data_IF_571618552983
#
_entry.id   IF_571618552983
#
_cell.length_a   1.000
_cell.length_b   1.000
_cell.length_c   1.000
_cell.angle_alpha   90.00
_cell.angle_beta   90.00
_cell.angle_gamma   90.00
#
_symmetry.space_group_name_H-M   'P 1'
#
loop_
_entity.id
_entity.type
_entity.pdbx_description
1 polymer ?
#
# COMPACT_ATOMS: atom_id res chain seq x y z
N UNK A 1 -11.35 20.66 18.85
CA UNK A 1 -10.60 19.18 18.49
C UNK A 1 -11.66 18.56 17.57
N UNK A 2 -11.57 17.82 16.69
CA UNK A 2 -12.41 17.18 16.35
C UNK A 2 -12.16 15.60 15.86
N UNK A 3 -13.02 14.74 16.53
CA UNK A 3 -12.73 13.10 16.66
C UNK A 3 -13.25 12.58 15.17
N UNK A 4 -12.42 11.97 14.85
CA UNK A 4 -12.42 11.05 13.39
C UNK A 4 -12.41 9.72 13.62
N UNK A 5 -13.33 9.35 13.05
CA UNK A 5 -13.39 7.81 12.94
C UNK A 5 -13.32 7.38 11.67
N UNK A 6 -12.19 6.79 11.97
CA UNK A 6 -11.92 5.87 10.65
C UNK A 6 -12.65 4.10 11.29
N UNK A 7 -12.81 3.64 10.36
CA UNK A 7 -13.45 2.49 9.91
C UNK A 7 -12.66 1.33 8.66
N UNK A 8 -12.45 0.19 8.82
CA UNK A 8 -11.34 -0.42 8.25
C UNK A 8 -11.99 -2.16 7.98
N UNK A 9 -12.10 -2.85 6.79
CA UNK A 9 -12.22 -4.43 6.74
C UNK A 9 -11.04 -4.88 6.32
N UNK A 10 -10.27 -5.94 7.41
CA UNK A 10 -8.97 -6.47 6.66
C UNK A 10 -8.83 -7.70 7.39
N UNK A 11 -8.24 -8.41 6.21
CA UNK A 11 -7.78 -10.16 7.13
C UNK A 11 -6.24 -9.81 7.87
N UNK A 12 -6.38 -10.65 8.66
CA UNK A 12 -5.06 -11.28 9.54
C UNK A 12 -3.65 -10.57 8.76
N UNK A 13 -3.73 -11.42 7.38
CA UNK A 13 -2.84 -11.30 6.49
C UNK A 13 -1.66 -9.92 5.88
N UNK A 14 -2.51 -9.00 6.39
CA UNK A 14 -2.44 -7.54 5.82
C UNK A 14 -1.82 -6.63 7.33
N UNK A 15 -0.87 -6.10 6.84
CA UNK A 15 0.02 -5.57 8.05
C UNK A 15 -0.09 -3.90 7.89
N UNK A 16 -1.54 -3.26 7.27
CA UNK A 16 -1.14 -2.13 6.36
C UNK A 16 -2.08 -1.16 7.64
N UNK A 17 -2.31 -1.29 8.55
CA UNK A 17 -2.85 -0.70 9.97
C UNK A 17 -1.34 -0.39 10.82
N UNK A 18 -0.59 -1.00 11.25
CA UNK A 18 0.46 -0.31 11.86
C UNK A 18 1.56 -0.28 10.83
N UNK A 19 1.72 -0.37 9.74
CA UNK A 19 2.41 -0.38 8.49
C UNK A 19 2.64 1.29 7.99
N UNK A 20 1.15 1.00 7.75
CA UNK A 20 0.39 2.55 7.07
C UNK A 20 0.05 3.43 7.68
N UNK A 21 -1.37 2.97 8.05
CA UNK A 21 -2.32 3.95 8.58
C UNK A 21 -2.35 4.08 9.60
N UNK A 22 -1.55 3.60 10.81
CA UNK A 22 -1.43 4.13 12.05
C UNK A 22 -0.21 5.30 12.13
N UNK A 23 0.75 5.11 11.55
CA UNK A 23 1.38 5.89 11.64
C UNK A 23 1.15 7.17 10.65
N UNK A 24 0.26 7.28 9.81
CA UNK A 24 0.05 8.72 9.00
C UNK A 24 -0.96 8.91 10.02
N UNK A 25 -1.95 8.64 10.73
CA UNK A 25 -3.14 9.30 11.16
C UNK A 25 -2.27 9.37 12.87
N UNK A 26 -1.41 8.89 13.25
CA UNK A 26 -0.61 9.72 14.23
C UNK A 26 -0.04 10.92 14.61
N UNK A 27 0.49 10.78 12.96
CA UNK A 27 1.35 11.76 12.88
C UNK A 27 -0.10 13.11 12.32
N UNK A 28 -0.92 13.15 11.80
CA UNK A 28 -2.16 13.93 11.38
C UNK A 28 -2.44 14.31 12.69
N UNK A 29 -2.85 13.58 13.89
CA UNK A 29 -2.98 13.53 15.64
C UNK A 29 -2.24 14.96 15.73
N UNK A 30 -0.73 14.61 15.69
CA UNK A 30 0.60 15.19 16.16
C UNK A 30 0.51 16.83 15.43
N UNK A 31 -0.23 17.21 14.75
CA UNK A 31 -0.08 18.73 13.84
C UNK A 31 -1.38 18.84 13.76
N UNK A 32 -2.12 18.69 14.33
CA UNK A 32 -3.74 19.21 13.79
C UNK A 32 -4.46 18.67 15.10
N UNK A 33 -5.58 19.53 15.08
CA UNK A 33 -7.07 19.29 15.86
C UNK A 33 -7.94 18.33 15.77
N UNK A 34 -7.06 17.32 14.74
CA UNK A 34 -8.10 16.09 14.67
C UNK A 34 -7.71 14.74 15.91
N UNK A 35 -8.60 14.31 16.53
CA UNK A 35 -8.55 12.94 17.23
C UNK A 35 -9.30 11.69 16.88
N UNK A 36 -7.84 10.89 16.66
CA UNK A 36 -8.21 9.82 15.59
C UNK A 36 -8.67 8.42 16.36
N UNK A 37 -10.28 7.90 15.97
CA UNK A 37 -10.50 6.78 16.10
C UNK A 37 -10.41 5.74 15.22
N UNK A 38 -9.98 4.32 15.77
CA UNK A 38 -9.65 3.05 14.77
C UNK A 38 -11.07 2.20 15.21
N UNK A 39 -12.05 1.97 14.27
CA UNK A 39 -12.42 0.91 14.05
C UNK A 39 -12.21 -0.96 13.03
N UNK A 40 -11.52 -1.34 13.34
CA UNK A 40 -10.89 -2.20 12.60
C UNK A 40 -12.36 -3.55 12.50
N UNK A 41 -13.11 -4.08 11.33
CA UNK A 41 -13.22 -5.52 11.27
C UNK A 41 -12.31 -6.04 10.87
N UNK A 42 -12.21 -7.19 11.57
CA UNK A 42 -10.89 -8.39 11.09
C UNK A 42 -11.98 -9.57 11.71
N UNK A 43 -10.78 -10.95 10.96
CA UNK A 43 -11.04 -12.24 11.19
C UNK A 43 -10.02 -12.94 12.15
N UNK A 44 -8.63 -11.70 12.47
CA UNK A 44 -7.85 -11.94 13.13
C UNK A 44 -7.75 -12.93 14.39
N UNK A 45 -6.93 -13.43 14.42
CA UNK A 45 -6.45 -14.50 15.91
C UNK A 45 -6.48 -13.32 17.54
N UNK A 46 -6.80 -13.73 18.14
CA UNK A 46 -6.44 -12.84 19.91
C UNK A 46 -4.57 -12.29 19.84
N UNK A 47 -4.05 -13.18 19.56
CA UNK A 47 -2.59 -12.84 19.63
C UNK A 47 -2.32 -11.29 18.26
N UNK A 48 -2.56 -11.52 17.25
CA UNK A 48 -2.69 -10.60 15.71
C UNK A 48 -3.01 -9.40 16.77
N UNK A 49 -4.66 -9.70 16.80
CA UNK A 49 -5.41 -8.05 17.60
C UNK A 49 -4.88 -7.38 18.56
N UNK A 50 -3.99 -8.03 19.31
CA UNK A 50 -3.20 -7.64 20.69
C UNK A 50 -1.72 -6.81 20.10
N UNK A 51 -1.09 -7.52 19.01
CA UNK A 51 -0.04 -6.80 18.18
C UNK A 51 -0.40 -5.55 17.64
N UNK A 52 -1.89 -5.40 16.95
CA UNK A 52 -2.15 -4.62 16.28
C UNK A 52 -2.75 -3.24 17.56
N UNK A 53 -3.07 -3.62 18.40
CA UNK A 53 -3.54 -2.90 19.32
C UNK A 53 -2.64 -2.16 19.82
N UNK A 54 -1.29 -3.12 20.69
CA UNK A 54 -0.51 -2.42 21.12
C UNK A 54 0.63 -1.21 20.02
N UNK A 55 0.15 -1.29 18.89
CA UNK A 55 0.16 -0.38 17.92
C UNK A 55 0.13 0.95 17.90
N UNK A 56 -1.14 0.47 17.87
CA UNK A 56 -2.38 1.78 18.12
C UNK A 56 -1.82 2.58 19.54
N UNK A 57 -1.55 1.74 20.41
CA UNK A 57 -1.54 2.36 21.89
C UNK A 57 0.38 3.43 21.99
N UNK A 58 0.60 2.77 21.09
CA UNK A 58 2.34 3.29 20.89
C UNK A 58 2.04 4.59 20.21
N UNK A 59 1.02 4.55 19.54
CA UNK A 59 0.98 5.53 18.48
C UNK A 59 -0.15 6.87 19.16
N UNK A 60 -0.38 6.30 20.07
CA UNK A 60 -1.61 7.34 20.82
C UNK A 60 -2.84 7.09 20.16
N UNK A 61 -3.23 6.59 19.38
CA UNK A 61 -4.70 6.17 18.54
C UNK A 61 -5.55 5.16 19.68
N UNK A 62 -6.70 5.55 19.64
CA UNK A 62 -8.05 5.07 19.83
C UNK A 62 -8.49 3.61 19.11
N UNK A 63 -8.25 2.51 19.14
CA UNK A 63 -8.28 1.14 18.75
C UNK A 63 -9.46 0.47 19.12
N UNK A 64 -10.15 -0.12 18.53
CA UNK A 64 -11.30 -1.05 18.65
C UNK A 64 -11.51 -1.99 17.73
N UNK A 65 -11.23 -3.52 17.81
CA UNK A 65 -11.52 -4.44 16.83
C UNK A 65 -12.97 -4.96 16.88
N UNK A 66 -13.78 -5.48 15.94
CA UNK A 66 -15.09 -6.19 16.04
C UNK A 66 -14.90 -7.44 15.19
N UNK A 67 -14.86 -8.39 15.45
CA UNK A 67 -14.81 -9.78 14.32
C UNK A 67 -15.85 -9.93 13.36
N UNK A 68 -15.24 -10.63 12.24
CA UNK A 68 -16.22 -10.81 10.86
C UNK A 68 -16.33 -12.24 11.00
N UNK A 69 -17.61 -12.13 11.27
CA UNK A 69 -18.14 -14.19 11.18
C UNK A 69 -18.40 -14.54 10.47
N UNK A 70 -17.32 -15.85 10.03
CA UNK A 70 -17.06 -16.48 8.81
C UNK A 70 -18.00 -17.72 8.47
N UNK A 71 -17.99 -18.22 9.68
CA UNK A 71 -19.16 -19.68 9.97
C UNK A 71 -20.52 -19.66 9.87
N UNK A 72 -21.23 -20.52 9.82
CA UNK A 72 -20.83 -21.69 8.78
C UNK A 72 -21.07 -21.69 7.46
N UNK A 73 -21.77 -20.35 7.19
CA UNK A 73 -21.46 -19.76 5.76
C UNK A 73 -20.94 -18.62 5.76
N UNK A 74 -19.77 -18.62 4.58
CA UNK A 74 -19.19 -16.68 4.75
C UNK A 74 -20.30 -15.32 4.46
N UNK A 75 -21.09 -16.04 3.67
CA UNK A 75 -22.44 -14.88 3.32
C UNK A 75 -22.98 -14.51 4.42
N UNK A 76 -23.52 -15.27 4.82
CA UNK A 76 -24.97 -15.17 6.06
C UNK A 76 -23.72 -14.26 7.06
N UNK A 77 -22.42 -15.25 7.44
CA UNK A 77 -22.05 -14.41 8.14
C UNK A 77 -21.44 -12.85 8.13
N UNK A 78 -20.87 -12.52 6.96
CA UNK A 78 -20.74 -11.19 6.24
C UNK A 78 -22.42 -10.28 6.78
N UNK A 79 -23.69 -10.71 6.13
CA UNK A 79 -24.56 -9.97 6.89
C UNK A 79 -24.99 -9.50 7.72
N UNK A 80 -24.38 -10.75 8.39
CA UNK A 80 -24.76 -10.57 9.80
C UNK A 80 -23.88 -9.73 10.68
N UNK A 81 -22.72 -9.34 10.62
CA UNK A 81 -21.61 -9.27 10.48
C UNK A 81 -21.28 -7.23 10.57
N UNK A 82 -22.06 -7.38 8.87
CA UNK A 82 -22.83 -5.51 8.50
C UNK A 82 -24.20 -5.13 9.15
N UNK A 83 -24.95 -6.46 9.56
CA UNK A 83 -25.95 -5.71 10.59
C UNK A 83 -25.60 -5.27 11.82
N UNK A 84 -24.87 -6.17 12.80
CA UNK A 84 -24.34 -6.10 14.18
C UNK A 84 -23.47 -4.74 13.87
N UNK A 85 -22.79 -4.65 13.14
CA UNK A 85 -21.50 -3.66 12.78
C UNK A 85 -22.22 -2.28 12.40
N UNK A 86 -23.22 -2.06 12.25
CA UNK A 86 -23.84 -0.91 11.63
C UNK A 86 -24.55 -0.25 12.60
N UNK A 87 -25.50 -1.58 13.66
CA UNK A 87 -25.77 -0.53 14.92
C UNK A 87 -24.74 -0.09 16.29
N UNK A 88 -23.98 -0.67 15.88
CA UNK A 88 -22.70 -0.90 17.15
C UNK A 88 -21.97 0.37 16.45
N UNK A 89 -21.59 0.83 15.35
CA UNK A 89 -20.96 2.18 14.63
C UNK A 89 -22.20 3.17 15.01
N UNK A 90 -23.54 2.93 14.84
CA UNK A 90 -24.23 4.18 15.20
C UNK A 90 -24.07 4.42 16.73
N UNK A 91 -24.21 3.25 17.73
CA UNK A 91 -23.61 3.46 19.57
C UNK A 91 -22.30 4.06 19.46
N UNK A 92 -21.40 3.53 18.55
CA UNK A 92 -20.07 4.32 18.71
C UNK A 92 -19.78 5.93 18.33
N UNK A 93 -19.74 6.13 17.29
CA UNK A 93 -20.29 7.67 17.07
C UNK A 93 -21.22 8.48 18.20
N UNK A 94 -22.47 8.25 18.45
CA UNK A 94 -22.62 8.73 19.73
C UNK A 94 -22.18 9.26 20.76
N UNK A 95 -21.66 8.20 21.25
CA UNK A 95 -21.24 8.02 22.70
C UNK A 95 -19.77 8.44 22.46
N UNK A 96 -19.09 8.70 21.33
CA UNK A 96 -17.84 9.32 21.47
C UNK A 96 -17.38 10.84 20.54
N UNK A 97 -18.72 11.21 20.40
CA UNK A 97 -18.90 12.35 19.96
C UNK A 97 -17.87 12.77 18.49
N UNK A 98 -18.32 11.42 18.06
CA UNK A 98 -17.51 11.82 16.05
C UNK A 98 -18.09 12.27 15.00
N UNK A 99 -17.31 13.34 14.84
CA UNK A 99 -17.61 14.65 13.75
C UNK A 99 -16.97 14.33 12.29
N UNK A 100 -16.42 13.49 11.98
CA UNK A 100 -15.80 12.81 10.95
C UNK A 100 -15.70 11.41 11.00
N UNK A 101 -16.72 10.89 9.96
CA UNK A 101 -16.90 9.13 9.83
C UNK A 101 -16.07 8.90 8.21
N UNK A 102 -15.06 8.01 8.88
CA UNK A 102 -14.19 8.09 7.55
C UNK A 102 -13.99 6.06 7.11
N UNK A 103 -15.54 5.68 6.02
CA UNK A 103 -15.10 4.80 5.87
C UNK A 103 -13.89 4.24 4.63
N UNK A 104 -12.86 3.57 5.30
CA UNK A 104 -11.95 2.76 3.99
C UNK A 104 -12.59 1.32 3.43
N UNK A 105 -12.80 1.59 1.62
CA UNK A 105 -12.46 0.57 0.94
C UNK A 105 -14.69 0.53 1.13
N UNK A 106 -15.26 -0.63 0.48
CA UNK A 106 -16.75 -1.18 -0.24
C UNK A 106 -17.47 -1.49 1.33
N UNK A 107 -16.89 -2.26 2.00
CA UNK A 107 -17.98 -3.00 3.51
C UNK A 107 -18.09 -1.90 4.14
N UNK A 108 -17.01 -0.76 5.43
CA UNK A 108 -16.82 0.05 5.97
C UNK A 108 -18.68 1.05 4.63
N UNK A 109 -17.60 1.33 3.75
CA UNK A 109 -18.54 2.30 2.94
C UNK A 109 -20.16 1.76 2.78
N UNK A 110 -20.39 0.00 2.57
CA UNK A 110 -22.00 -0.07 2.99
C UNK A 110 -22.76 -0.15 3.97
N UNK A 111 -21.64 0.01 5.47
CA UNK A 111 -22.37 -0.05 6.45
C UNK A 111 -22.42 1.37 6.93
N UNK A 112 -21.71 2.27 6.25
CA UNK A 112 -21.97 4.07 6.31
C UNK A 112 -23.34 4.68 5.75
N UNK A 113 -23.23 3.92 4.25
CA UNK A 113 -24.20 4.35 3.75
C UNK A 113 -26.13 3.76 4.17
N UNK A 114 -25.76 2.83 5.35
CA UNK A 114 -27.05 2.83 5.68
C UNK A 114 -27.48 3.47 7.38
N UNK A 115 -26.67 4.11 7.27
CA UNK A 115 -26.96 5.55 8.39
C UNK A 115 -27.74 7.07 7.96
N UNK A 116 -28.27 7.83 8.58
CA UNK A 116 -28.57 8.97 8.47
C UNK A 116 -27.02 9.97 9.39
N UNK A 117 -26.99 10.77 8.22
CA UNK A 117 -26.15 11.48 8.63
C UNK A 117 -26.42 12.64 9.23
N UNK A 118 -26.38 12.28 10.38
CA UNK A 118 -27.42 13.57 11.51
C UNK A 118 -26.87 14.31 12.25
N UNK A 119 -25.55 14.04 12.79
CA UNK A 119 -24.41 14.95 13.00
C UNK A 119 -22.64 14.49 13.20
N UNK A 120 -22.61 13.98 11.38
CA UNK A 120 -21.33 14.26 11.91
C UNK A 120 -20.91 14.12 9.77
N UNK A 121 -19.94 14.48 9.66
CA UNK A 121 -19.39 14.55 7.56
C UNK A 121 -18.83 13.54 7.27
N UNK A 122 -18.81 12.84 6.55
CA UNK A 122 -18.41 11.59 5.69
C UNK A 122 -17.57 11.82 4.59
N UNK A 123 -16.31 11.22 5.15
CA UNK A 123 -14.75 11.12 4.34
C UNK A 123 -14.72 9.67 3.76
N UNK A 124 -14.94 9.44 2.49
CA UNK A 124 -14.77 7.94 2.03
C UNK A 124 -13.43 8.08 1.63
N UNK A 125 -12.81 6.98 2.17
CA UNK A 125 -10.92 7.08 1.76
C UNK A 125 -11.11 5.89 1.13
N UNK A 126 -11.26 6.10 -0.37
CA UNK A 126 -11.40 5.12 -1.56
C UNK A 126 -9.87 4.92 -2.28
N UNK A 127 -8.94 4.00 -1.44
CA UNK A 127 -8.05 3.62 -1.10
C UNK A 127 -7.92 2.19 -2.34
N UNK A 128 -7.52 2.84 -3.16
CA UNK A 128 -7.35 1.76 -4.68
C UNK A 128 -8.82 2.12 -5.50
N UNK A 129 -8.79 0.71 -6.27
CA UNK A 129 -10.16 0.39 -7.24
C UNK A 129 -10.18 -1.32 -6.65
N UNK A 130 -10.50 -1.24 -5.71
CA UNK A 130 -10.94 -2.74 -5.08
C UNK A 130 -11.95 -3.61 -5.83
N UNK A 131 -12.79 -2.90 -6.34
CA UNK A 131 -13.78 -3.68 -6.87
C UNK A 131 -13.10 -4.55 -8.23
N UNK A 132 -12.47 -3.52 -9.00
CA UNK A 132 -11.82 -3.33 -10.21
C UNK A 132 -10.40 -4.66 -10.18
N UNK A 133 -9.42 -3.96 -9.06
CA UNK A 133 -8.43 -5.19 -8.45
C UNK A 133 -9.07 -6.71 -8.64
N UNK A 134 -10.11 -7.03 -7.95
CA UNK A 134 -10.64 -8.48 -8.12
C UNK A 134 -11.09 -8.84 -9.76
N UNK A 135 -11.80 -8.10 -10.19
CA UNK A 135 -12.20 -8.31 -11.92
C UNK A 135 -10.48 -8.76 -12.67
N UNK A 136 -9.28 -7.70 -12.16
CA UNK A 136 -8.23 -7.86 -13.19
C UNK A 136 -7.30 -9.34 -12.39
N UNK A 137 -7.38 -9.42 -11.23
CA UNK A 137 -6.32 -10.44 -10.66
C UNK A 137 -7.29 -11.74 -9.83
N UNK A 138 -8.55 -11.42 -9.29
CA UNK A 138 -9.31 -12.50 -8.85
C UNK A 138 -10.51 -13.15 -8.88
N UNK A 139 -10.56 -12.60 -11.01
CA UNK A 139 -11.73 -13.47 -11.66
C UNK A 139 -13.09 -13.36 -11.62
N UNK A 140 -13.48 -11.94 -10.58
CA UNK A 140 -14.70 -11.31 -10.35
C UNK A 140 -15.19 -10.90 -11.63
N UNK A 141 -16.14 -11.31 -12.17
CA UNK A 141 -17.17 -10.81 -13.58
C UNK A 141 -18.07 -9.71 -13.36
N UNK A 142 -17.60 -8.68 -14.14
CA UNK A 142 -18.26 -7.20 -13.93
C UNK A 142 -19.88 -7.79 -14.02
N UNK A 143 -20.55 -8.61 -14.58
CA UNK A 143 -22.34 -9.21 -15.10
C UNK A 143 -22.45 -9.76 -13.47
N UNK A 144 -21.65 -10.05 -12.96
CA UNK A 144 -21.91 -10.96 -11.89
C UNK A 144 -22.56 -9.45 -10.72
N UNK A 145 -23.83 -10.61 -10.17
CA UNK A 145 -24.98 -9.29 -9.32
C UNK A 145 -24.20 -9.15 -8.02
N UNK A 146 -22.62 -9.67 -7.99
CA UNK A 146 -21.82 -9.08 -6.42
C UNK A 146 -21.45 -8.03 -7.13
N UNK A 147 -20.36 -7.70 -7.69
CA UNK A 147 -20.22 -6.61 -8.83
C UNK A 147 -20.82 -5.55 -8.87
N UNK A 148 -22.18 -5.94 -9.13
CA UNK A 148 -23.39 -4.75 -9.90
C UNK A 148 -23.33 -3.91 -8.33
N UNK A 149 -23.96 -4.73 -7.52
CA UNK A 149 -24.23 -4.37 -5.76
C UNK A 149 -23.24 -3.91 -5.23
N UNK A 150 -22.18 -4.14 -5.09
CA UNK A 150 -21.06 -3.58 -4.82
C UNK A 150 -20.72 -2.37 -4.94
N UNK A 151 -20.63 -1.86 -6.78
CA UNK A 151 -20.14 -1.00 -7.58
C UNK A 151 -21.39 0.08 -7.01
N UNK A 152 -22.24 -0.20 -6.95
CA UNK A 152 -23.48 0.83 -6.53
C UNK A 152 -23.42 1.27 -5.51
N UNK A 153 -23.35 0.46 -4.30
CA UNK A 153 -22.62 0.78 -3.13
C UNK A 153 -21.64 1.77 -3.11
N UNK A 154 -20.44 1.28 -3.87
CA UNK A 154 -19.33 2.65 -3.81
C UNK A 154 -19.88 3.67 -4.44
N UNK A 155 -20.48 4.13 -5.34
CA UNK A 155 -21.17 4.94 -6.06
C UNK A 155 -21.86 5.61 -5.23
N UNK A 156 -22.96 5.17 -4.27
CA UNK A 156 -23.67 5.57 -3.28
C UNK A 156 -23.04 6.53 -2.58
N UNK A 157 -22.05 5.83 -2.09
CA UNK A 157 -20.49 6.31 -0.95
C UNK A 157 -19.93 7.35 -1.68
N UNK A 158 -19.37 7.21 -2.80
CA UNK A 158 -18.78 8.84 -3.68
C UNK A 158 -19.80 9.48 -3.76
N UNK A 159 -21.19 9.45 -3.88
CA UNK A 159 -22.50 10.68 -4.28
C UNK A 159 -22.31 10.93 -2.84
N UNK A 160 -22.40 10.80 -1.77
CA UNK A 160 -22.74 10.76 -0.46
C UNK A 160 -21.71 11.37 0.20
N UNK A 161 -20.59 11.06 -0.05
CA UNK A 161 -19.34 11.69 1.13
C UNK A 161 -19.01 13.13 0.58
N UNK A 162 -18.91 14.23 1.46
CA UNK A 162 -18.42 15.34 1.55
C UNK A 162 -16.94 15.63 1.24
N UNK A 163 -16.09 14.87 1.77
CA UNK A 163 -15.00 14.77 1.16
C UNK A 163 -14.86 12.91 0.49
N UNK A 164 -13.86 13.05 -0.33
CA UNK A 164 -13.38 11.13 -1.04
C UNK A 164 -11.49 11.46 -1.00
N UNK A 165 -10.82 11.24 -0.15
CA UNK A 165 -9.57 10.20 -0.57
C UNK A 165 -9.17 9.50 -1.45
N UNK A 166 -8.03 9.91 -2.56
CA UNK A 166 -7.67 8.99 -3.52
C UNK A 166 -5.87 8.64 -3.26
N UNK A 167 -5.73 7.76 -4.17
CA UNK A 167 -3.89 7.52 -4.29
C UNK A 167 -3.64 7.97 -5.20
N UNK A 168 -4.67 9.09 -6.10
CA UNK A 168 -3.97 9.16 -7.87
C UNK A 168 -4.82 10.11 -8.45
N UNK A 169 -4.34 10.71 -9.16
CA UNK A 169 -5.62 11.88 -9.54
C UNK A 169 -6.11 10.71 -10.66
N UNK A 170 -5.71 9.70 -11.58
CA UNK A 170 -6.10 9.03 -12.15
C UNK A 170 -7.80 8.33 -11.25
N UNK A 171 -7.46 7.94 -9.98
CA UNK A 171 -8.28 7.58 -9.34
C UNK A 171 -8.86 8.45 -9.20
N UNK A 172 -9.14 9.82 -9.55
CA UNK A 172 -10.44 11.03 -9.26
C UNK A 172 -10.85 11.13 -10.86
N UNK A 173 -10.14 10.57 -11.73
CA UNK A 173 -10.96 11.02 -12.73
C UNK A 173 -11.93 9.44 -13.03
N UNK A 174 -11.52 8.58 -12.55
CA UNK A 174 -12.56 6.89 -12.75
C UNK A 174 -13.36 7.42 -11.86
N UNK A 175 -13.33 7.67 -10.86
CA UNK A 175 -14.58 8.20 -9.63
C UNK A 175 -15.04 8.92 -10.05
N UNK A 176 -14.84 10.38 -10.55
CA UNK A 176 -15.95 11.54 -11.34
C UNK A 176 -16.49 11.13 -12.69
N UNK A 177 -15.89 10.14 -13.21
CA UNK A 177 -17.26 9.63 -14.45
C UNK A 177 -17.86 9.29 -14.01
N UNK A 178 -17.80 8.09 -12.62
CA UNK A 178 -18.97 7.04 -12.08
C UNK A 178 -19.59 8.35 -11.39
N UNK A 179 -19.86 9.47 -10.61
CA UNK A 179 -20.65 10.49 -9.95
C UNK A 179 -20.87 11.73 -10.60
N UNK A 180 -20.63 12.11 -11.99
CA UNK A 180 -20.21 13.49 -12.65
C UNK A 180 -19.45 14.25 -12.07
N UNK A 181 -18.67 14.79 -12.99
CA UNK A 181 -17.88 15.73 -12.35
C UNK A 181 -18.19 17.21 -11.86
N UNK A 182 -19.16 17.69 -11.45
CA UNK A 182 -19.90 18.39 -10.69
C UNK A 182 -19.20 18.23 -9.21
N UNK A 183 -18.94 17.36 -8.95
CA UNK A 183 -18.21 16.84 -7.30
C UNK A 183 -16.99 16.98 -7.60
N UNK A 184 -16.40 17.40 -8.91
CA UNK A 184 -14.46 17.09 -8.86
C UNK A 184 -14.07 17.81 -7.64
N UNK A 185 -14.75 18.83 -6.96
CA UNK A 185 -13.62 19.69 -5.47
C UNK A 185 -13.36 18.74 -4.45
N UNK A 186 -14.68 18.12 -4.21
CA UNK A 186 -14.32 17.21 -2.93
C UNK A 186 -13.29 16.02 -2.93
N UNK A 187 -12.50 15.76 -4.09
CA UNK A 187 -11.67 14.89 -4.42
C UNK A 187 -10.32 15.06 -3.90
N UNK A 188 -9.87 14.39 -3.34
CA UNK A 188 -7.91 14.79 -2.72
C UNK A 188 -7.23 14.00 -2.87
N UNK A 189 -6.19 14.07 -3.51
CA UNK A 189 -5.10 12.95 -3.15
C UNK A 189 -4.82 12.86 -1.98
N UNK A 190 -4.21 11.63 -1.18
CA UNK A 190 -3.64 11.52 -0.17
C UNK A 190 -2.29 10.66 -0.69
N UNK A 191 -0.72 11.28 0.04
CA UNK A 191 -0.02 10.26 -0.02
C UNK A 191 0.22 9.16 0.79
N UNK A 192 0.83 8.03 0.41
CA UNK A 192 1.23 6.93 0.88
C UNK A 192 2.82 7.07 1.88
N UNK A 193 2.43 7.52 2.83
CA UNK A 193 4.40 8.01 2.95
C UNK A 193 4.50 6.71 4.26
N UNK A 194 6.23 6.85 4.50
CA UNK A 194 7.32 6.21 5.07
C UNK A 194 7.82 7.24 6.27
N UNK A 195 7.83 6.59 7.77
CA UNK A 195 8.89 6.95 8.56
C UNK A 195 10.07 7.35 7.93
N UNK A 196 10.84 8.20 8.08
CA UNK A 196 11.99 8.80 7.48
C UNK A 196 12.86 8.37 8.42
N UNK A 197 12.71 8.21 8.99
CA UNK A 197 13.78 8.09 10.02
C UNK A 197 14.21 6.46 10.54
N UNK A 198 12.69 5.57 10.17
CA UNK A 198 13.05 4.29 10.01
C UNK A 198 13.27 3.69 8.87
N UNK A 199 12.90 4.28 7.62
CA UNK A 199 13.85 3.73 6.31
C UNK A 199 14.61 5.08 5.76
N UNK A 200 16.36 5.07 5.80
CA UNK A 200 17.53 6.01 5.66
C UNK A 200 18.79 4.78 5.18
N UNK A 201 19.19 4.90 4.25
CA UNK A 201 20.07 4.67 4.24
C UNK A 201 21.57 4.51 5.44
N UNK A 202 22.06 3.34 5.63
CA UNK A 202 23.26 3.28 6.45
C UNK A 202 24.00 2.41 6.59
N UNK A 203 25.24 2.56 6.23
CA UNK A 203 26.37 2.02 5.39
C UNK A 203 26.86 1.01 6.34
N UNK A 204 27.03 1.04 8.10
CA UNK A 204 27.16 -0.05 9.05
C UNK A 204 25.94 -0.98 8.36
N UNK A 205 24.67 -0.99 8.68
CA UNK A 205 23.96 -1.57 8.54
C UNK A 205 23.89 -2.44 7.20
N UNK A 206 24.24 -2.25 5.85
CA UNK A 206 24.42 -2.43 4.42
C UNK A 206 25.74 -3.53 5.27
N UNK A 207 26.91 -2.91 5.70
CA UNK A 207 28.07 -3.88 5.69
C UNK A 207 27.33 -5.18 6.73
N UNK A 208 27.06 -5.03 7.63
CA UNK A 208 26.59 -5.90 8.59
C UNK A 208 25.86 -6.69 7.91
N UNK A 209 24.80 -6.55 7.08
CA UNK A 209 23.77 -7.50 6.77
C UNK A 209 23.78 -8.18 5.09
N UNK A 210 24.95 -7.40 4.54
CA UNK A 210 26.40 -8.30 3.67
C UNK A 210 26.82 -9.08 4.16
N UNK A 211 27.46 -9.21 5.05
CA UNK A 211 28.33 -10.22 5.71
C UNK A 211 27.12 -11.12 6.70
N UNK A 212 25.64 -10.35 7.03
CA UNK A 212 24.78 -12.36 7.03
C UNK A 212 24.69 -12.76 6.07
N UNK A 213 23.91 -11.73 5.30
CA UNK A 213 24.04 -13.25 4.05
C UNK A 213 24.95 -13.52 3.11
N UNK A 214 26.22 -13.34 3.78
CA UNK A 214 27.58 -13.75 3.36
C UNK A 214 27.88 -13.75 1.30
N UNK A 215 27.47 -12.06 1.59
CA UNK A 215 27.76 -11.59 -0.39
C UNK A 215 28.57 -10.83 -0.30
N UNK A 216 29.44 -10.94 -1.35
CA UNK A 216 31.24 -10.05 -1.45
C UNK A 216 30.48 -8.41 -1.83
N UNK A 217 31.31 -7.94 -1.61
CA UNK A 217 31.03 -6.55 -1.65
C UNK A 217 31.17 -5.71 -3.07
N UNK A 218 31.70 -6.74 -3.89
CA UNK A 218 31.48 -6.66 -5.84
C UNK A 218 30.43 -7.36 -5.49
N UNK A 219 29.71 -7.54 -5.51
CA UNK A 219 28.04 -8.61 -5.78
C UNK A 219 27.16 -7.40 -6.03
N UNK A 220 26.45 -7.57 -7.02
CA UNK A 220 25.54 -6.70 -6.97
C UNK A 220 24.12 -7.44 -6.60
N UNK A 221 22.96 -6.78 -5.70
CA UNK A 221 21.70 -7.47 -5.01
C UNK A 221 20.37 -6.74 -5.44
N UNK A 222 20.05 -7.49 -6.05
CA UNK A 222 18.71 -7.04 -6.69
C UNK A 222 17.79 -7.50 -5.44
N UNK A 223 16.55 -6.47 -5.26
CA UNK A 223 15.49 -6.90 -4.09
C UNK A 223 14.42 -6.91 -4.33
N UNK A 224 13.43 -7.50 -3.88
CA UNK A 224 12.12 -7.75 -4.15
C UNK A 224 11.48 -7.58 -2.50
N UNK A 225 10.56 -6.57 -2.14
CA UNK A 225 10.15 -6.72 -1.02
C UNK A 225 8.73 -6.43 -1.18
N UNK A 226 7.55 -7.85 -0.33
CA UNK A 226 6.57 -7.33 -0.42
C UNK A 226 5.93 -9.21 -0.66
N UNK A 227 4.33 -9.69 -0.97
CA UNK A 227 3.77 -10.20 -1.24
C UNK A 227 4.04 -10.88 -2.89
N UNK A 228 3.77 -12.03 -3.41
CA UNK A 228 3.64 -12.22 -4.25
C UNK A 228 2.40 -12.92 -5.16
N UNK A 229 2.19 -13.16 -6.13
CA UNK A 229 1.07 -13.43 -6.69
C UNK A 229 1.04 -12.61 -7.91
N UNK A 230 0.11 -12.88 -9.05
CA UNK A 230 -0.62 -12.38 -10.42
C UNK A 230 -0.10 -10.79 -10.51
N UNK A 231 0.17 -9.93 -9.77
CA UNK A 231 0.31 -8.38 -9.94
C UNK A 231 1.48 -7.85 -9.50
N UNK A 232 2.24 -8.75 -9.44
CA UNK A 232 4.05 -8.68 -8.87
C UNK A 232 4.83 -9.14 -10.24
N UNK A 233 4.50 -9.03 -11.19
CA UNK A 233 5.69 -9.26 -11.92
C UNK A 233 6.43 -9.80 -12.03
N UNK A 234 6.05 -11.08 -11.55
CA UNK A 234 7.50 -12.05 -10.78
C UNK A 234 7.84 -12.71 -12.08
N UNK A 235 7.47 -12.93 -13.46
CA UNK A 235 8.12 -13.49 -14.55
C UNK A 235 9.13 -12.34 -15.15
N UNK A 236 8.64 -10.71 -14.76
CA UNK A 236 9.54 -10.10 -15.22
C UNK A 236 11.18 -9.78 -14.40
N UNK A 237 10.58 -9.99 -13.28
CA UNK A 237 11.65 -9.86 -12.14
C UNK A 237 12.56 -10.97 -12.68
N UNK A 238 12.38 -12.43 -12.97
CA UNK A 238 12.93 -13.44 -13.07
C UNK A 238 13.94 -13.31 -14.63
N UNK A 239 13.03 -12.79 -15.24
CA UNK A 239 13.59 -12.75 -16.90
C UNK A 239 14.81 -11.14 -16.32
N UNK A 240 14.79 -10.51 -16.35
CA UNK A 240 15.70 -9.41 -15.74
C UNK A 240 16.84 -9.90 -15.45
N UNK A 241 16.64 -10.86 -13.79
CA UNK A 241 17.46 -11.13 -13.31
C UNK A 241 18.39 -12.09 -13.81
N UNK A 242 17.93 -13.04 -14.75
CA UNK A 242 18.44 -14.27 -15.16
C UNK A 242 19.02 -13.87 -16.50
N UNK A 243 18.99 -12.67 -17.23
CA UNK A 243 19.86 -12.00 -18.23
C UNK A 243 20.86 -11.33 -17.54
N UNK A 244 20.41 -10.19 -16.56
CA UNK A 244 21.55 -10.27 -15.53
C UNK A 244 22.89 -10.97 -15.30
N UNK A 245 22.25 -12.28 -14.49
CA UNK A 245 23.24 -12.78 -14.23
C UNK A 245 24.20 -13.81 -15.47
N UNK A 246 23.54 -14.10 -16.68
CA UNK A 246 24.10 -14.64 -17.97
C UNK A 246 25.29 -13.57 -18.15
N UNK A 247 24.78 -12.41 -18.02
CA UNK A 247 25.96 -11.17 -18.47
C UNK A 247 26.97 -10.57 -17.65
N UNK A 248 26.76 -10.97 -16.34
CA UNK A 248 27.61 -10.87 -15.32
C UNK A 248 26.73 -12.26 -14.14
N UNK A 249 27.83 -12.79 -13.90
CA UNK A 249 27.52 -14.13 -12.90
C UNK A 249 28.27 -13.66 -11.35
N UNK A 250 28.16 -12.35 -11.39
CA UNK A 250 28.21 -11.95 -9.75
C UNK A 250 26.69 -10.87 -8.97
N UNK A 251 25.25 -11.90 -8.74
CA UNK A 251 24.65 -10.68 -8.91
C UNK A 251 23.44 -11.79 -7.95
N UNK A 252 22.47 -11.54 -6.64
CA UNK A 252 22.13 -12.03 -6.04
C UNK A 252 20.77 -11.34 -5.52
N UNK A 253 19.60 -12.23 -6.35
CA UNK A 253 18.06 -11.82 -5.84
C UNK A 253 17.86 -12.32 -4.96
N UNK A 254 17.82 -11.16 -3.79
CA UNK A 254 17.12 -10.92 -2.38
C UNK A 254 15.82 -10.83 -2.70
N UNK A 255 15.20 -12.12 -2.09
CA UNK A 255 13.01 -11.84 -1.98
C UNK A 255 12.95 -11.71 -0.56
N UNK A 256 12.27 -10.13 0.22
CA UNK A 256 12.11 -10.48 1.14
C UNK A 256 10.07 -10.70 0.74
N UNK A 257 9.58 -12.20 1.26
CA UNK A 257 8.35 -12.44 0.98
C UNK A 257 7.71 -13.27 2.34
N UNK A 258 6.21 -13.01 2.73
CA UNK A 258 5.71 -13.82 2.74
C UNK A 258 4.78 -15.19 2.51
N UNK A 259 5.03 -15.09 1.38
CA UNK A 259 4.44 -16.07 0.41
C UNK A 259 5.51 -17.30 -0.48
N UNK A 260 6.28 -17.41 0.57
CA UNK A 260 7.87 -18.29 0.19
C UNK A 260 7.70 -19.46 -0.53
N UNK A 261 6.30 -20.12 -0.38
CA UNK A 261 6.09 -21.08 -1.24
C UNK A 261 5.95 -20.65 -2.63
N UNK A 262 5.42 -19.46 -2.77
CA UNK A 262 4.96 -19.46 -3.98
C UNK A 262 6.45 -19.21 -4.88
N UNK A 263 7.31 -18.84 -4.30
CA UNK A 263 8.42 -18.41 -4.70
C UNK A 263 9.42 -19.58 -4.87
N UNK A 264 9.64 -20.09 -3.36
CA UNK A 264 10.43 -21.43 -3.52
C UNK A 264 9.89 -22.61 -4.89
N UNK A 265 8.27 -22.79 -5.55
CA UNK A 265 8.37 -24.05 -6.33
C UNK A 265 8.17 -22.84 -7.72
N UNK A 266 8.80 -21.58 -8.02
CA UNK A 266 9.01 -21.23 -9.08
C UNK A 266 10.17 -20.41 -9.65
N UNK A 267 11.43 -20.80 -8.51
CA UNK A 267 12.47 -20.51 -8.85
C UNK A 267 12.83 -21.58 -9.35
N UNK A 268 13.80 -21.55 -10.67
CA UNK A 268 14.46 -22.28 -11.86
C UNK A 268 15.58 -23.22 -11.09
N UNK A 269 15.89 -24.16 -10.91
CA UNK A 269 16.84 -25.50 -10.15
C UNK A 269 18.53 -24.22 -10.72
N UNK A 270 18.67 -23.59 -11.82
CA UNK A 270 19.64 -23.28 -12.32
C UNK A 270 19.98 -21.88 -11.57
N UNK A 271 19.20 -20.89 -11.33
CA UNK A 271 19.04 -20.02 -10.38
C UNK A 271 19.26 -20.25 -8.60
N UNK A 272 18.99 -21.21 -8.15
CA UNK A 272 18.86 -21.15 -7.07
C UNK A 272 19.80 -21.20 -5.96
N UNK A 273 21.07 -21.08 -6.61
CA UNK A 273 22.18 -20.67 -5.82
C UNK A 273 22.34 -19.06 -5.55
N UNK A 274 21.85 -18.36 -6.50
CA UNK A 274 21.63 -17.17 -6.93
C UNK A 274 20.61 -15.77 -5.94
N UNK A 275 19.74 -17.16 -5.64
CA UNK A 275 18.09 -16.24 -4.82
C UNK A 275 18.20 -16.32 -3.35
N UNK A 276 17.51 -15.50 -2.56
CA UNK A 276 17.67 -15.75 -1.16
C UNK A 276 16.72 -15.38 -1.07
N UNK A 277 15.42 -16.03 -0.66
CA UNK A 277 14.40 -15.96 -0.06
C UNK A 277 13.93 -15.75 1.17
N UNK A 278 13.43 -14.91 2.14
CA UNK A 278 13.11 -15.13 3.06
C UNK A 278 12.12 -13.68 3.95
N UNK A 279 11.41 -14.76 4.74
CA UNK A 279 10.37 -14.09 5.85
C UNK A 279 10.91 -13.03 6.80
N UNK A 280 10.80 -11.65 7.16
CA UNK A 280 10.95 -11.14 7.93
C UNK A 280 10.15 -10.34 8.72
N UNK A 281 10.11 -10.22 9.94
CA UNK A 281 9.33 -9.27 10.42
C UNK A 281 9.79 -7.38 10.17
N UNK A 282 8.79 -6.77 10.07
CA UNK A 282 8.65 -5.38 9.56
C UNK A 282 9.77 -4.48 9.83
N UNK A 283 10.39 -5.05 11.28
CA UNK A 283 10.81 -4.60 12.09
C UNK A 283 12.66 -4.22 11.53
N UNK A 284 12.91 -5.41 10.74
CA UNK A 284 13.55 -5.69 10.29
C UNK A 284 14.25 -5.50 8.75
N UNK A 285 12.71 -5.16 7.74
CA UNK A 285 13.21 -4.90 6.58
C UNK A 285 13.98 -4.05 6.01
N UNK A 286 14.10 -2.59 7.04
CA UNK A 286 15.15 -1.30 6.69
C UNK A 286 16.83 -2.23 6.67
N UNK A 287 16.68 -2.86 7.24
CA UNK A 287 18.31 -4.05 7.63
C UNK A 287 18.30 -4.59 6.23
N UNK A 288 17.37 -5.60 5.91
CA UNK A 288 17.60 -6.58 4.72
C UNK A 288 17.64 -5.63 3.24
N UNK A 289 17.27 -3.93 3.34
CA UNK A 289 16.81 -3.27 2.03
C UNK A 289 18.13 -2.62 1.79
N UNK A 290 18.70 -2.34 3.33
CA UNK A 290 20.18 -1.72 3.03
C UNK A 290 21.53 -2.38 2.72
N UNK A 291 21.09 -3.61 2.15
CA UNK A 291 22.44 -4.87 1.46
C UNK A 291 21.79 -4.73 0.14
N UNK A 292 20.93 -4.04 -0.63
CA UNK A 292 20.54 -4.04 -1.82
C UNK A 292 21.02 -2.65 -2.65
N UNK A 293 21.19 -3.55 -4.11
CA UNK A 293 21.88 -2.13 -4.89
C UNK A 293 20.45 -1.91 -5.82
N UNK A 294 19.45 -2.21 -6.24
CA UNK A 294 18.41 -2.11 -6.93
C UNK A 294 17.06 -2.69 -6.48
N UNK A 295 16.26 -2.32 -6.40
CA UNK A 295 15.17 -2.44 -5.92
C UNK A 295 14.01 -2.95 -7.34
N UNK A 296 13.08 -3.85 -7.43
CA UNK A 296 11.91 -4.08 -8.47
C UNK A 296 10.56 -3.77 -8.05
N UNK A 297 9.70 -2.67 -7.95
CA UNK A 297 8.62 -2.60 -7.81
C UNK A 297 7.87 -2.74 -9.17
N UNK A 298 7.62 -3.99 -9.50
CA UNK A 298 7.04 -4.26 -10.98
C UNK A 298 5.93 -4.63 -10.64
N UNK A 299 4.84 -4.59 -11.27
CA UNK A 299 3.67 -4.68 -11.10
C UNK A 299 2.92 -4.55 -12.31
N UNK A 300 1.72 -6.09 -13.23
CA UNK A 300 1.14 -5.79 -14.06
C UNK A 300 -0.25 -4.58 -14.35
N UNK A 301 0.43 -3.44 -15.32
CA UNK A 301 -0.32 -2.39 -15.57
C UNK A 301 -1.74 -2.74 -16.32
N UNK A 302 -2.62 -3.41 -15.43
CA UNK A 302 -4.09 -3.37 -15.15
C UNK A 302 -4.93 -2.00 -15.01
N UNK A 303 -6.23 -2.07 -15.42
CA UNK A 303 -6.87 -1.18 -14.89
C UNK A 303 -6.96 -0.55 -13.81
N UNK A 304 -7.38 -1.75 -12.60
CA UNK A 304 -7.19 -1.28 -11.13
C UNK A 304 -6.27 -0.45 -10.49
N UNK A 305 -4.74 -0.52 -11.60
CA UNK A 305 -3.50 -0.19 -10.91
C UNK A 305 -3.52 1.48 -11.18
N UNK A 306 -4.68 1.66 -12.01
CA UNK A 306 -4.36 3.49 -12.27
C UNK A 306 -5.12 4.27 -10.49
N UNK A 307 -5.37 3.21 -9.75
CA UNK A 307 -5.90 4.02 -8.55
C UNK A 307 -4.56 3.58 -7.25
N UNK A 308 -3.74 3.27 -7.72
CA UNK A 308 -2.87 2.51 -6.35
C UNK A 308 -1.63 3.23 -6.14
N UNK A 309 -1.39 3.62 -5.38
CA UNK A 309 0.04 4.31 -4.73
C UNK A 309 0.48 3.02 -4.45
N UNK A 310 1.89 2.81 -4.83
CA UNK A 310 2.78 1.23 -4.28
C UNK A 310 3.57 1.70 -2.91
N UNK A 311 3.26 1.61 -1.61
CA UNK A 311 4.10 1.96 -1.10
C UNK A 311 5.46 1.64 -0.91
N UNK A 312 6.37 0.18 -1.07
CA UNK A 312 7.57 -0.11 -1.29
C UNK A 312 8.24 1.00 -2.15
N UNK A 313 7.45 1.62 -2.96
CA UNK A 313 8.61 3.03 -3.61
C UNK A 313 8.52 3.60 -2.72
N UNK A 314 7.91 4.20 -1.19
CA UNK A 314 8.81 4.68 -0.71
C UNK A 314 9.92 3.94 0.19
N UNK A 315 9.61 2.70 0.75
CA UNK A 315 10.50 1.95 0.80
C UNK A 315 11.81 2.10 0.40
N UNK A 316 11.95 1.71 -0.27
CA UNK A 316 13.14 1.63 -1.50
C UNK A 316 13.91 2.83 -1.78
N UNK A 317 12.98 4.40 -1.97
CA UNK A 317 13.47 5.32 -2.09
C UNK A 317 13.41 6.11 -1.31
N UNK A 318 13.07 5.85 -0.28
CA UNK A 318 13.42 6.66 1.28
C UNK A 318 15.18 6.05 2.02
N UNK A 319 15.22 4.85 1.35
CA UNK A 319 16.32 3.76 1.68
C UNK A 319 17.66 4.20 0.25
N UNK A 320 17.05 4.84 -0.77
CA UNK A 320 17.72 5.71 -1.52
C UNK A 320 18.68 4.85 -2.63
N UNK A 321 17.54 3.54 -2.71
CA UNK A 321 17.79 2.30 -3.71
C UNK A 321 17.16 2.88 -5.07
N UNK A 322 18.29 2.75 -6.39
CA UNK A 322 18.04 2.56 -7.56
C UNK A 322 16.57 1.76 -7.82
N UNK A 323 15.68 2.06 -8.63
CA UNK A 323 14.21 1.68 -8.36
C UNK A 323 13.56 0.97 -10.10
N UNK A 324 13.37 -0.19 -10.31
CA UNK A 324 12.98 -0.61 -11.25
C UNK A 324 11.30 -0.63 -11.22
N UNK A 325 10.32 0.18 -11.76
CA UNK A 325 9.00 0.39 -11.61
C UNK A 325 8.37 0.60 -12.88
N UNK A 326 7.31 -0.39 -12.59
CA UNK A 326 6.35 -0.03 -14.13
C UNK A 326 5.70 1.17 -14.28
N UNK A 327 5.29 1.52 -15.48
CA UNK A 327 4.41 2.39 -15.91
C UNK A 327 2.99 1.81 -15.76
N UNK A 328 2.18 2.79 -15.80
CA UNK A 328 0.48 2.48 -15.41
C UNK A 328 0.05 2.35 -14.36
N UNK A 329 1.02 2.60 -13.09
CA UNK A 329 0.49 2.55 -11.77
C UNK A 329 0.29 3.54 -11.07
N UNK A 330 -0.88 4.34 -10.87
CA UNK A 330 -1.51 5.32 -10.44
C UNK A 330 -0.36 6.57 -11.14
N UNK A 331 -0.17 7.48 -10.02
CA UNK A 331 0.48 8.67 -11.06
C UNK A 331 1.88 8.26 -10.01
N UNK A 332 2.83 7.66 -10.32
CA UNK A 332 4.27 6.75 -9.91
C UNK A 332 4.81 7.06 -11.23
N UNK A 333 4.69 7.28 -12.28
CA UNK A 333 5.33 8.15 -13.39
C UNK A 333 6.24 9.34 -13.50
N UNK A 334 5.06 10.40 -13.14
CA UNK A 334 5.88 11.50 -12.92
C UNK A 334 6.74 11.55 -11.38
N UNK A 335 6.40 10.73 -10.51
CA UNK A 335 7.16 11.07 -9.62
C UNK A 335 8.34 10.64 -9.52
N UNK A 336 8.53 9.07 -10.09
CA UNK A 336 9.69 8.57 -10.61
C UNK A 336 10.44 9.08 -11.57
N UNK A 337 10.04 10.22 -12.46
CA UNK A 337 10.74 10.53 -13.52
C UNK A 337 11.19 12.09 -13.29
N UNK A 338 11.63 12.43 -11.23
CA UNK A 338 11.66 13.64 -10.79
C UNK A 338 12.83 12.93 -9.88
N UNK A 339 12.58 11.46 -9.71
CA UNK A 339 14.01 10.85 -8.86
C UNK A 339 14.95 10.30 -9.77
N UNK A 340 16.18 10.44 -9.88
CA UNK A 340 17.30 9.62 -10.17
C UNK A 340 17.53 8.27 -9.88
N UNK A 341 18.09 7.51 -10.92
CA UNK A 341 18.17 6.26 -10.96
C UNK A 341 17.08 5.58 -11.26
N UNK A 342 15.65 6.05 -11.37
CA UNK A 342 14.82 5.22 -11.85
C UNK A 342 14.58 5.29 -13.13
N UNK A 343 13.94 3.52 -12.76
CA UNK A 343 13.20 3.04 -14.70
C UNK A 343 12.02 2.73 -14.56
N UNK A 344 11.47 3.44 -15.78
CA UNK A 344 9.90 3.03 -15.86
C UNK A 344 10.25 1.32 -17.05
N UNK A 345 9.78 0.74 -16.22
CA UNK A 345 9.22 -0.59 -17.28
C UNK A 345 8.01 -0.36 -18.20
N UNK A 346 7.90 -0.49 -19.04
CA UNK A 346 7.04 -0.58 -19.82
C UNK A 346 6.61 -2.25 -20.19
N UNK A 347 5.78 -2.29 -20.31
CA UNK A 347 5.57 -4.13 -20.19
C UNK A 347 5.01 -3.95 -22.13
N UNK A 348 5.14 -2.93 -22.76
CA UNK A 348 4.37 -3.07 -24.01
C UNK A 348 5.69 -2.92 -24.77
N UNK A 349 6.76 -2.64 -24.34
CA UNK A 349 8.13 -2.52 -25.22
C UNK A 349 8.56 -4.13 -25.33
N UNK A 350 9.02 -4.43 -26.39
CA UNK A 350 9.66 -5.56 -26.93
C UNK A 350 10.91 -6.30 -26.43
N UNK A 351 11.68 -4.95 -25.84
CA UNK A 351 13.13 -4.61 -25.47
C UNK A 351 13.34 -4.21 -23.78
N UNK A 352 12.32 -4.59 -23.39
CA UNK A 352 12.04 -3.95 -21.56
C UNK A 352 12.61 -4.87 -20.89
N UNK A 353 13.32 -6.21 -21.15
CA UNK A 353 14.06 -6.58 -20.46
C UNK A 353 15.39 -6.16 -20.57
N UNK A 354 15.97 -5.99 -21.65
CA UNK A 354 17.34 -5.69 -21.77
C UNK A 354 17.51 -4.34 -21.46
N UNK A 355 16.25 -3.60 -21.62
CA UNK A 355 16.38 -1.88 -21.07
C UNK A 355 16.55 -1.88 -19.84
N UNK A 356 16.09 -2.90 -18.99
CA UNK A 356 16.20 -3.29 -17.89
C UNK A 356 17.56 -3.38 -17.47
N UNK A 357 18.26 -4.72 -17.78
CA UNK A 357 19.56 -4.64 -17.66
C UNK A 357 20.62 -3.75 -17.85
N UNK A 358 20.17 -3.07 -19.32
CA UNK A 358 21.52 -2.28 -19.50
C UNK A 358 21.52 -0.80 -18.13
N UNK A 359 19.64 -1.13 -18.33
CA UNK A 359 19.60 0.29 -16.96
C UNK A 359 20.95 0.18 -15.69
N UNK A 360 20.72 -1.17 -15.43
CA UNK A 360 21.30 -2.31 -14.02
C UNK A 360 22.95 -1.51 -14.38
N UNK A 361 23.46 -1.61 -15.74
CA UNK A 361 24.73 -2.00 -15.78
C UNK A 361 25.36 -0.85 -16.07
N UNK A 362 24.18 0.28 -16.32
CA UNK A 362 24.99 1.79 -16.66
C UNK A 362 25.18 2.34 -15.24
N UNK A 363 24.33 1.61 -13.94
CA UNK A 363 24.33 1.94 -12.75
C UNK A 363 25.99 2.16 -12.13
N UNK A 364 26.44 3.34 -11.89
CA UNK A 364 27.82 3.47 -11.49
C UNK A 364 27.70 3.37 -9.57
N UNK A 365 28.53 4.21 -9.34
CA UNK A 365 28.76 4.36 -7.60
C UNK A 365 26.63 5.06 -7.45
N UNK A 366 25.97 4.55 -6.56
CA UNK A 366 24.79 5.20 -6.48
C UNK A 366 25.09 6.10 -5.20
N UNK A 367 24.52 7.22 -5.21
CA UNK A 367 24.09 8.16 -4.65
C UNK A 367 23.14 8.44 -4.15
N UNK A 368 23.12 7.19 -2.96
CA UNK A 368 21.76 6.96 -1.97
C UNK A 368 21.40 8.16 -1.20
N UNK A 369 22.01 9.41 -0.69
CA UNK A 369 21.69 10.24 -0.49
C UNK A 369 20.67 11.40 -1.31
N UNK A 370 21.18 11.29 -2.53
CA UNK A 370 20.25 11.94 -3.57
C UNK A 370 18.87 11.92 -4.14
N UNK A 371 18.60 9.65 -4.09
CA UNK A 371 17.78 9.39 -4.25
C UNK A 371 16.76 9.89 -3.60
N UNK A 372 17.58 9.31 -1.97
CA UNK A 372 16.78 9.81 -0.91
C UNK A 372 15.78 11.47 -1.13
N UNK A 373 16.86 12.23 -0.60
CA UNK A 373 16.46 13.94 -0.99
C UNK A 373 15.34 14.06 -1.85
N UNK A 374 15.26 13.16 -3.01
CA UNK A 374 14.13 13.85 -4.16
C UNK A 374 12.79 12.97 -3.85
N UNK A 375 12.93 11.77 -3.00
CA UNK A 375 12.24 10.82 -2.93
C UNK A 375 11.21 11.10 -1.55
N UNK A 376 11.60 12.56 -0.13
CA UNK A 376 10.96 12.94 0.45
C UNK A 376 10.15 13.78 0.65
N UNK A 377 9.85 14.61 -0.33
CA UNK A 377 8.46 15.05 -1.00
C UNK A 377 7.48 14.43 -0.88
N UNK A 378 7.73 13.07 -2.15
CA UNK A 378 6.44 12.25 -2.13
C UNK A 378 6.18 10.96 -0.86
N UNK A 379 7.28 10.95 -0.48
CA UNK A 379 7.13 9.42 0.45
C UNK A 379 7.38 9.52 1.63
N UNK A 380 7.41 11.08 2.39
CA UNK A 380 7.27 10.85 3.71
C UNK A 380 5.99 10.97 4.39
N UNK A 381 6.16 10.59 5.55
CA UNK A 381 4.99 10.77 6.38
C UNK A 381 4.82 11.93 6.79
N UNK A 382 5.29 12.58 7.13
CA UNK A 382 5.25 14.27 7.19
C UNK A 382 4.32 14.62 5.93
N UNK A 383 4.82 14.48 4.89
CA UNK A 383 4.01 14.79 3.27
C UNK A 383 2.94 14.75 3.73
N UNK A 384 2.62 13.05 3.97
CA UNK A 384 1.30 12.48 3.60
C UNK A 384 0.32 12.55 4.85
N UNK A 385 0.48 13.19 6.01
CA UNK A 385 -0.45 13.84 7.05
C UNK A 385 -0.58 15.42 7.25
N UNK A 386 0.36 15.82 6.06
CA UNK A 386 0.29 16.95 5.68
C UNK A 386 -0.77 17.15 4.66
N UNK A 387 -1.02 16.21 3.79
CA UNK A 387 -1.90 15.70 2.37
C UNK A 387 -3.14 15.27 3.28
N UNK A 388 -3.46 14.83 4.10
CA UNK A 388 -4.48 14.60 4.98
C UNK A 388 -4.95 15.51 5.86
N UNK A 389 -4.57 15.96 6.38
CA UNK A 389 -4.81 17.57 6.81
C UNK A 389 -5.30 18.74 5.84
N UNK A 390 -4.62 19.17 4.93
CA UNK A 390 -5.53 19.58 3.31
C UNK A 390 -6.67 19.14 3.52
N UNK A 391 -6.66 17.91 3.34
CA UNK A 391 -7.81 17.37 3.08
C UNK A 391 -9.44 17.09 3.78
N UNK A 392 -9.16 16.66 5.44
CA UNK A 392 -10.41 17.35 6.59
C UNK A 392 -10.25 18.29 6.15
N UNK A 393 -9.42 19.54 6.34
CA UNK A 393 -9.40 21.45 7.06
C UNK A 393 -10.32 22.03 5.39
N UNK A 394 -10.44 21.02 4.04
CA UNK A 394 -11.83 21.66 2.99
C UNK A 394 -13.11 21.30 3.71
N UNK A 395 -13.46 20.54 4.74
CA UNK A 395 -14.71 19.93 5.24
C UNK A 395 -14.94 20.94 6.12
N UNK A 396 -14.28 21.69 7.03
CA UNK A 396 -14.22 23.08 7.54
C UNK A 396 -15.18 24.10 6.70
#
# INVERSE_FOLDING_TARGET
MENVLFITWDGPQTTYMEGLFMPILSQVQSQSQYKFHIVQFTWGTAERIEITQKSAQDLNLIYTSKAIVRKPFAILGTLFTLYKGILFLKKYIKKNNITIVMPRSTMPALMVNRMSKQNFKVVFDADGLPLEERIDFSGLSPNSKQYQFLKKEESKMLQRADGVLTRSHKAINIHSQTVGYKNSNKFSVVLNGRNTDFFKPNSAKRENMRKELRVPNQTKVLIYCGSLGGQYGWDEMMAIFRQYQEKKANAIFLILTVNKEFANERIPDDLAVSIIVKTVPFTEIPNYLSAADIAFAIREPQFSMQGIAPIKLGEYLLMGIPTIASVGIGDTEQILNSVPNCLLYDHQNPNRINLAVNFIESLGETNFKEIRKQAIPFFSIKKSAESYCNALDKLR
#
